data_IF_889619057006
#
_entry.id   IF_889619057006
#
_cell.length_a   1.000
_cell.length_b   1.000
_cell.length_c   1.000
_cell.angle_alpha   90.00
_cell.angle_beta   90.00
_cell.angle_gamma   90.00
#
_symmetry.space_group_name_H-M   'P 1'
#
loop_
_entity.id
_entity.type
_entity.pdbx_description
1 polymer ?
#
# COMPACT_ATOMS: atom_id res chain seq x y z
N UNK A 1 32.61 23.22 -38.01
CA UNK A 1 31.62 21.91 -37.37
C UNK A 1 31.81 20.76 -38.23
N UNK A 2 32.51 19.57 -38.72
CA UNK A 2 32.49 18.75 -39.44
C UNK A 2 30.82 18.39 -39.08
N UNK A 3 30.90 17.81 -40.80
CA UNK A 3 29.23 17.22 -40.80
C UNK A 3 29.79 15.53 -40.61
N UNK A 4 28.39 14.76 -39.74
CA UNK A 4 28.25 13.87 -39.37
C UNK A 4 27.81 13.19 -40.46
N UNK A 5 28.70 12.22 -40.95
CA UNK A 5 27.88 10.91 -42.33
C UNK A 5 27.20 10.08 -41.34
N UNK A 6 26.39 9.67 -42.33
CA UNK A 6 25.05 8.99 -41.92
C UNK A 6 25.90 7.24 -40.95
N UNK A 7 27.23 6.45 -41.64
CA UNK A 7 27.44 6.00 -40.47
C UNK A 7 27.59 6.48 -39.32
N UNK A 8 28.36 7.45 -39.08
CA UNK A 8 28.15 8.38 -37.73
C UNK A 8 27.05 8.46 -36.86
N UNK A 9 26.17 8.63 -37.62
CA UNK A 9 24.28 8.92 -36.72
C UNK A 9 24.61 7.79 -36.02
N UNK A 10 24.70 6.44 -37.21
CA UNK A 10 24.03 5.05 -37.06
C UNK A 10 24.47 4.67 -35.57
N UNK A 11 26.09 4.51 -35.47
CA UNK A 11 26.96 4.05 -34.57
C UNK A 11 26.59 4.85 -33.56
N UNK A 12 26.69 6.07 -32.84
CA UNK A 12 25.87 6.90 -32.23
C UNK A 12 24.42 6.46 -31.93
N UNK A 13 23.61 6.48 -32.36
CA UNK A 13 21.80 5.65 -32.24
C UNK A 13 22.58 4.51 -31.78
N UNK A 14 23.24 3.67 -32.08
CA UNK A 14 23.24 2.18 -31.76
C UNK A 14 24.25 2.27 -30.30
N UNK A 15 25.02 3.16 -29.95
CA UNK A 15 25.09 3.29 -28.87
C UNK A 15 24.65 3.91 -27.76
N UNK A 16 23.74 4.82 -27.99
CA UNK A 16 22.63 5.20 -27.07
C UNK A 16 21.61 4.74 -27.11
N UNK A 17 20.99 3.63 -27.97
CA UNK A 17 20.49 2.92 -27.39
C UNK A 17 20.52 1.07 -27.08
N UNK A 18 22.25 0.80 -27.12
CA UNK A 18 22.85 -0.23 -26.28
C UNK A 18 23.14 0.47 -24.75
N UNK A 19 23.89 1.95 -24.54
CA UNK A 19 23.45 2.50 -23.32
C UNK A 19 22.12 2.20 -22.55
N UNK A 20 21.06 2.88 -23.29
CA UNK A 20 19.70 3.02 -22.33
C UNK A 20 19.37 1.29 -22.43
N UNK A 21 19.42 0.29 -23.15
CA UNK A 21 18.90 -1.31 -22.72
C UNK A 21 20.20 -1.47 -21.46
N UNK A 22 21.26 -1.30 -21.51
CA UNK A 22 22.21 -1.75 -20.08
C UNK A 22 21.81 -1.49 -18.90
N UNK A 23 21.48 0.21 -19.27
CA UNK A 23 20.96 0.99 -17.65
C UNK A 23 19.29 0.38 -17.34
N UNK A 24 18.78 -0.30 -18.23
CA UNK A 24 17.52 -1.02 -17.87
C UNK A 24 17.31 -2.27 -17.08
N UNK A 25 18.31 -2.89 -16.69
CA UNK A 25 17.93 -3.96 -16.10
C UNK A 25 18.29 -3.67 -14.58
N UNK A 26 17.06 -3.74 -13.79
CA UNK A 26 17.17 -3.71 -12.61
C UNK A 26 16.97 -5.40 -12.32
N UNK A 27 18.08 -5.43 -11.93
CA UNK A 27 18.05 -6.96 -11.06
C UNK A 27 17.46 -7.51 -9.44
N UNK A 28 16.79 -7.89 -9.72
CA UNK A 28 15.91 -7.42 -8.17
C UNK A 28 16.53 -8.86 -7.86
N UNK A 29 17.28 -10.03 -7.59
CA UNK A 29 17.76 -10.88 -7.72
C UNK A 29 18.94 -10.60 -6.80
N UNK A 30 19.61 -9.95 -7.49
CA UNK A 30 21.36 -9.52 -6.73
C UNK A 30 20.84 -8.94 -5.23
N UNK A 31 19.97 -8.14 -5.04
CA UNK A 31 20.09 -7.30 -3.85
C UNK A 31 19.23 -8.40 -2.93
N UNK A 32 20.07 -8.41 -2.02
CA UNK A 32 20.28 -10.03 -0.60
C UNK A 32 19.23 -10.08 0.35
N UNK A 33 18.72 -8.59 -0.22
CA UNK A 33 17.82 -7.97 1.14
C UNK A 33 16.48 -7.08 0.25
N UNK A 34 15.41 -7.27 0.58
CA UNK A 34 13.83 -7.26 0.24
C UNK A 34 13.55 -6.24 1.62
N UNK A 35 12.66 -5.04 1.35
CA UNK A 35 11.60 -5.03 2.34
C UNK A 35 10.08 -5.12 1.57
N UNK A 36 9.57 -5.79 2.67
CA UNK A 36 8.43 -6.03 2.59
C UNK A 36 7.22 -5.09 3.22
N UNK A 37 6.00 -4.81 1.92
CA UNK A 37 5.34 -3.55 2.44
C UNK A 37 4.02 -4.37 3.22
N UNK A 38 3.07 -4.20 4.30
CA UNK A 38 1.39 -4.85 3.92
C UNK A 38 1.35 -3.67 4.16
N UNK A 39 -0.19 -3.54 3.68
CA UNK A 39 -1.28 -2.06 3.61
C UNK A 39 -2.05 -2.72 4.09
N UNK A 40 -2.55 -1.93 4.94
CA UNK A 40 -3.72 -2.00 5.94
C UNK A 40 -4.60 -0.67 6.33
N UNK A 41 -5.35 -0.61 6.45
CA UNK A 41 -6.27 0.31 6.45
C UNK A 41 -7.33 0.11 7.71
N UNK A 42 -7.08 1.67 8.72
CA UNK A 42 -8.07 1.60 10.02
C UNK A 42 -8.96 2.50 9.79
N UNK A 43 -10.02 2.52 10.54
CA UNK A 43 -11.16 3.69 10.21
C UNK A 43 -10.49 4.56 10.93
N UNK A 44 -11.26 6.15 10.52
CA UNK A 44 -10.60 7.60 11.06
C UNK A 44 -10.90 7.60 12.42
N UNK A 45 -11.85 7.09 12.79
CA UNK A 45 -12.26 7.11 15.02
C UNK A 45 -11.19 6.39 15.41
N UNK A 46 -10.33 5.48 15.08
CA UNK A 46 -9.77 4.36 15.63
C UNK A 46 -8.45 5.14 16.47
N UNK A 47 -7.83 4.47 17.09
CA UNK A 47 -6.39 5.38 17.46
C UNK A 47 -5.51 4.52 16.86
N UNK A 48 -4.32 5.33 15.76
CA UNK A 48 -3.55 5.12 15.08
C UNK A 48 -2.24 4.39 16.05
N UNK A 49 -2.00 4.86 17.27
CA UNK A 49 -1.20 4.24 17.93
C UNK A 49 -1.26 2.95 18.36
N UNK A 50 -2.44 2.87 18.99
CA UNK A 50 -3.13 1.49 19.68
C UNK A 50 -2.79 0.35 18.27
N UNK A 51 -3.21 0.74 16.90
CA UNK A 51 -3.34 -0.09 15.97
C UNK A 51 -1.89 -0.52 15.00
N UNK A 52 -0.99 0.39 15.52
CA UNK A 52 0.12 0.50 15.15
C UNK A 52 0.55 -0.42 15.94
N UNK A 53 0.87 -0.58 17.59
CA UNK A 53 1.26 -1.69 18.31
C UNK A 53 0.77 -2.88 18.35
N UNK A 54 -0.41 -3.18 17.86
CA UNK A 54 -0.90 -4.30 17.68
C UNK A 54 -0.49 -4.95 16.98
N UNK A 55 -0.49 -4.42 15.23
CA UNK A 55 0.47 -4.70 13.87
C UNK A 55 1.87 -5.05 14.12
N UNK A 56 2.47 -4.66 14.84
CA UNK A 56 3.62 -4.57 15.10
C UNK A 56 4.00 -5.39 15.79
N UNK A 57 3.25 -5.68 17.10
CA UNK A 57 3.51 -7.47 17.94
C UNK A 57 3.59 -8.29 16.72
N UNK A 58 2.67 -8.59 15.96
CA UNK A 58 2.88 -9.68 14.91
C UNK A 58 3.90 -10.45 14.24
N UNK A 59 4.85 -9.19 14.10
CA UNK A 59 6.14 -9.52 13.34
C UNK A 59 7.15 -9.68 14.84
N UNK A 60 7.17 -9.78 16.11
CA UNK A 60 8.65 -9.32 17.05
C UNK A 60 8.93 -11.45 17.33
N UNK A 61 8.60 -12.16 16.66
CA UNK A 61 8.63 -13.90 16.93
C UNK A 61 9.58 -14.70 15.62
N UNK A 62 8.92 -13.92 14.43
CA UNK A 62 9.55 -14.79 13.37
C UNK A 62 11.36 -14.36 12.82
N UNK A 63 11.32 -15.66 12.70
CA UNK A 63 13.15 -15.72 13.08
C UNK A 63 13.54 -15.44 11.05
N UNK A 64 12.95 -15.12 10.21
CA UNK A 64 12.61 -14.69 8.81
C UNK A 64 12.95 -13.41 8.56
N UNK A 65 12.66 -12.54 9.40
CA UNK A 65 12.51 -11.04 9.54
C UNK A 65 13.90 -10.49 10.62
N UNK A 66 14.74 -9.43 9.61
CA UNK A 66 15.56 -9.18 9.99
C UNK A 66 15.19 -7.78 11.09
N UNK A 67 15.92 -7.98 12.24
CA UNK A 67 15.44 -6.85 13.43
C UNK A 67 16.51 -5.82 13.24
N UNK A 68 17.75 -5.93 12.52
CA UNK A 68 18.24 -4.66 11.67
C UNK A 68 18.51 -4.56 10.32
N UNK A 69 17.81 -4.11 9.49
CA UNK A 69 16.85 -2.84 9.58
C UNK A 69 15.43 -2.58 10.63
N UNK A 70 15.10 -1.91 11.73
CA UNK A 70 14.33 -1.69 12.29
C UNK A 70 13.02 -2.03 11.23
N UNK A 71 12.22 -3.08 11.61
CA UNK A 71 11.05 -2.96 11.53
C UNK A 71 9.88 -2.09 12.08
N UNK A 72 8.96 -1.27 11.01
CA UNK A 72 8.16 -0.13 12.04
C UNK A 72 6.48 -0.61 10.62
N UNK A 73 6.13 0.48 11.69
CA UNK A 73 4.31 0.82 11.12
C UNK A 73 4.02 1.62 11.03
N UNK A 74 3.94 2.60 9.49
CA UNK A 74 4.02 4.18 9.25
C UNK A 74 2.67 4.42 8.53
N UNK A 75 2.44 5.73 8.80
CA UNK A 75 0.97 5.98 8.34
C UNK A 75 1.63 6.41 6.48
N UNK A 76 0.81 5.67 5.76
CA UNK A 76 1.12 6.04 4.15
C UNK A 76 0.21 7.13 3.66
N UNK A 77 -0.99 6.75 4.22
CA UNK A 77 -1.73 8.38 3.57
C UNK A 77 -3.09 7.96 4.52
N UNK A 78 -3.89 9.00 3.83
CA UNK A 78 -5.46 9.23 3.97
C UNK A 78 -6.43 9.06 3.04
N UNK A 79 -7.35 8.21 3.10
CA UNK A 79 -8.00 7.94 2.03
C UNK A 79 -9.29 8.21 2.17
N UNK A 80 -10.43 8.17 1.32
CA UNK A 80 -11.64 8.62 1.35
C UNK A 80 -12.62 7.95 2.27
N UNK A 81 -11.88 6.54 3.18
CA UNK A 81 -13.07 5.86 4.60
C UNK A 81 -11.86 5.44 5.06
N UNK A 82 -10.40 6.05 5.29
CA UNK A 82 -9.22 4.80 5.91
C UNK A 82 -8.17 5.69 5.98
N UNK A 83 -7.49 5.64 7.17
CA UNK A 83 -5.93 6.15 7.23
C UNK A 83 -5.49 4.80 7.28
N UNK A 84 -4.84 5.01 6.21
CA UNK A 84 -3.56 3.58 5.13
C UNK A 84 -2.22 3.86 6.56
N UNK A 85 -2.26 2.42 7.05
CA UNK A 85 -0.69 1.82 7.58
C UNK A 85 -0.49 1.35 6.78
N UNK A 86 1.12 1.26 6.60
CA UNK A 86 1.99 0.45 5.95
C UNK A 86 2.86 -0.55 6.76
N UNK A 87 2.88 -1.53 7.14
CA UNK A 87 3.69 -2.45 7.99
C UNK A 87 5.29 -2.79 7.16
N UNK A 88 6.34 -2.25 7.11
CA UNK A 88 7.50 -2.40 6.77
C UNK A 88 8.94 -3.40 7.60
N UNK A 89 9.00 -4.85 6.79
CA UNK A 89 9.94 -5.06 7.24
C UNK A 89 11.20 -5.75 6.47
N UNK A 90 11.90 -6.09 6.98
CA UNK A 90 13.23 -7.01 5.58
C UNK A 90 13.12 -8.25 5.50
N UNK A 91 13.63 -8.55 4.86
CA UNK A 91 13.49 -10.42 4.83
C UNK A 91 14.87 -10.32 4.06
N UNK A 92 15.12 -11.72 4.10
CA UNK A 92 16.89 -11.87 3.33
C UNK A 92 16.47 -12.59 1.94
N UNK A 93 14.98 -13.37 1.97
CA UNK A 93 14.93 -13.84 0.70
C UNK A 93 13.98 -13.23 -0.08
N UNK A 94 14.66 -12.84 -1.45
CA UNK A 94 13.81 -11.87 -2.45
C UNK A 94 12.80 -12.27 -3.10
N UNK A 95 12.51 -13.94 -2.98
CA UNK A 95 11.46 -14.67 -3.46
C UNK A 95 9.99 -14.66 -2.60
N UNK A 96 10.15 -14.16 -1.06
CA UNK A 96 9.73 -14.88 -0.33
C UNK A 96 8.45 -13.73 0.09
N UNK A 97 8.70 -12.19 -1.24
CA UNK A 97 7.70 -10.54 -0.82
C UNK A 97 6.10 -11.16 -0.81
N UNK A 98 5.90 -11.68 -1.76
CA UNK A 98 4.04 -12.00 -1.78
C UNK A 98 3.87 -13.16 -0.64
N UNK A 99 4.63 -14.14 -0.16
CA UNK A 99 4.34 -15.34 0.44
C UNK A 99 4.27 -14.48 2.00
N UNK A 100 4.97 -13.52 2.32
CA UNK A 100 5.30 -12.42 3.63
C UNK A 100 4.33 -11.45 3.31
N UNK A 101 3.96 -11.45 2.46
CA UNK A 101 2.66 -10.27 2.45
C UNK A 101 1.49 -10.82 2.84
N UNK A 102 1.08 -11.99 2.25
CA UNK A 102 -0.33 -12.84 2.41
C UNK A 102 -0.09 -13.30 3.94
N UNK A 103 0.78 -14.08 4.05
CA UNK A 103 1.23 -14.52 5.51
C UNK A 103 0.99 -13.31 6.77
N UNK A 104 1.05 -12.11 6.51
CA UNK A 104 1.36 -11.28 7.65
C UNK A 104 -0.11 -10.27 7.28
N UNK A 105 -1.14 -10.29 6.55
CA UNK A 105 -2.25 -9.61 6.27
C UNK A 105 -3.16 -10.47 7.00
N UNK A 106 -3.11 -11.72 6.94
CA UNK A 106 -4.44 -12.28 8.00
C UNK A 106 -4.38 -12.33 9.96
N UNK A 107 -3.04 -12.49 10.18
CA UNK A 107 -2.37 -12.09 11.71
C UNK A 107 -3.11 -10.66 11.85
N UNK A 108 -2.10 -9.66 10.98
CA UNK A 108 -2.31 -8.53 11.36
C UNK A 108 -3.97 -8.12 11.22
N UNK A 109 -4.75 -8.64 10.71
CA UNK A 109 -6.12 -8.65 10.97
C UNK A 109 -6.79 -8.94 12.23
N UNK A 110 -6.00 -10.16 12.45
CA UNK A 110 -6.71 -10.42 13.33
C UNK A 110 -6.48 -10.02 15.38
N UNK A 111 -5.16 -8.99 14.79
CA UNK A 111 -4.52 -8.29 16.28
C UNK A 111 -5.28 -7.03 16.06
N UNK A 112 -5.85 -6.42 14.81
CA UNK A 112 -6.76 -5.65 15.42
C UNK A 112 -7.60 -5.57 15.84
N UNK A 113 -8.60 -6.84 15.35
CA UNK A 113 -9.55 -7.55 15.84
C UNK A 113 -9.92 -7.55 17.57
N UNK A 114 -8.38 -8.11 17.84
CA UNK A 114 -8.20 -8.37 19.21
C UNK A 114 -8.30 -6.95 19.96
N UNK A 115 -7.71 -6.03 19.35
CA UNK A 115 -7.29 -4.42 19.96
C UNK A 115 -9.08 -4.26 19.76
N UNK A 116 -9.83 -4.33 18.96
CA UNK A 116 -11.02 -3.84 19.48
C UNK A 116 -11.29 -2.62 17.89
N UNK A 117 -10.15 -2.57 17.00
CA UNK A 117 -9.85 -1.72 15.85
C UNK A 117 -10.62 -1.95 14.79
N UNK A 118 -11.63 -1.06 14.06
CA UNK A 118 -12.01 -1.87 13.36
C UNK A 118 -11.41 -1.21 11.98
N UNK A 119 -11.89 -2.28 11.15
CA UNK A 119 -11.38 -1.66 9.88
C UNK A 119 -12.44 -1.11 8.85
N UNK A 120 -12.51 0.01 8.31
CA UNK A 120 -13.00 0.69 7.66
C UNK A 120 -13.80 0.26 6.37
N UNK A 121 -15.27 0.22 6.17
CA UNK A 121 -15.96 -0.38 5.00
C UNK A 121 -16.13 0.80 4.15
N UNK A 122 -16.17 0.73 2.52
CA UNK A 122 -16.51 2.15 1.77
C UNK A 122 -17.75 2.66 2.22
N UNK A 123 -17.43 3.76 2.63
CA UNK A 123 -18.84 4.68 2.97
C UNK A 123 -19.08 6.02 1.77
N UNK A 124 -20.35 5.54 1.51
CA UNK A 124 -21.07 6.84 0.54
C UNK A 124 -22.24 7.38 0.99
N UNK A 125 -21.90 8.83 1.07
CA UNK A 125 -23.13 9.55 1.55
C UNK A 125 -23.46 10.31 0.05
N UNK A 126 -25.00 10.11 0.43
CA UNK A 126 -26.12 10.19 -0.70
C UNK A 126 -26.48 11.68 -0.07
N UNK A 127 -26.27 12.82 -0.46
CA UNK A 127 -27.16 14.04 -0.20
C UNK A 127 -28.30 14.37 -1.65
N UNK A 128 -29.27 13.81 -0.59
CA UNK A 128 -30.17 13.97 -1.85
C UNK A 128 -31.34 15.57 -1.78
N UNK A 129 -30.82 16.00 -2.61
CA UNK A 129 -31.48 17.64 -2.75
C UNK A 129 -33.31 17.42 -3.37
N UNK A 130 -33.89 18.01 -2.56
CA UNK A 130 -35.42 17.65 -2.36
C UNK A 130 -35.93 17.31 -3.98
N UNK A 131 -36.15 15.74 -3.83
CA UNK A 131 -37.04 14.71 -4.95
C UNK A 131 -38.56 15.62 -4.37
N UNK A 132 -38.89 15.82 -5.56
CA UNK A 132 -40.69 15.64 -6.25
C UNK A 132 -41.07 14.59 -5.80
N UNK A 133 -40.52 13.05 -5.93
CA UNK A 133 -40.84 12.45 -5.40
C UNK A 133 -41.05 12.46 -3.91
N UNK A 134 -39.95 12.48 -3.13
CA UNK A 134 -39.93 12.40 -1.85
C UNK A 134 -41.29 13.51 -0.94
N UNK A 135 -41.31 14.46 -1.73
CA UNK A 135 -42.11 15.88 -1.29
C UNK A 135 -43.70 14.86 -1.19
N UNK A 136 -43.46 13.92 -1.90
CA UNK A 136 -44.90 13.35 -2.55
C UNK A 136 -45.16 12.49 -1.31
N UNK A 137 -44.37 11.41 -0.65
CA UNK A 137 -44.02 10.57 0.48
C UNK A 137 -44.23 11.36 1.85
N UNK A 138 -43.98 13.10 1.68
CA UNK A 138 -43.81 13.90 3.04
C UNK A 138 -45.30 13.89 3.67
N UNK A 139 -45.78 14.51 1.74
CA UNK A 139 -47.20 14.89 2.26
C UNK A 139 -48.38 13.70 2.27
N UNK A 140 -47.89 12.25 2.12
CA UNK A 140 -48.87 11.42 2.12
C UNK A 140 -48.54 11.10 4.00
N UNK A 141 -47.32 10.92 4.98
CA UNK A 141 -47.16 10.36 6.05
C UNK A 141 -47.68 11.52 7.05
N UNK A 142 -47.75 12.87 6.71
CA UNK A 142 -48.67 13.87 7.86
C UNK A 142 -50.06 13.91 7.55
N UNK A 143 -50.70 13.20 6.15
CA UNK A 143 -52.11 13.39 6.02
C UNK A 143 -52.93 11.90 6.83
N UNK A 144 -52.12 11.50 7.84
CA UNK A 144 -52.27 9.77 8.40
C UNK A 144 -52.20 10.54 10.27
#
# INVERSE_FOLDING_TARGET
ILGATNETLWLIKLMVLIVDFFFAFFNFTLTRRIRVKVPIGIAYRENIQTGREAILATIKNDNRILDTPAHSVIVTGLENSSVNLEMGFWSEDPLMNYSLLWEYTEPSKKALDEAGIEIPFPHSQIFIERSEGLMELTKALSNT
#
